data_IF_187585350689
#
_entry.id   IF_187585350689
#
_cell.length_a   1.000
_cell.length_b   1.000
_cell.length_c   1.000
_cell.angle_alpha   90.00
_cell.angle_beta   90.00
_cell.angle_gamma   90.00
#
_symmetry.space_group_name_H-M   'P 1'
#
loop_
_entity.id
_entity.type
_entity.pdbx_description
1 polymer ?
#
# COMPACT_ATOMS: atom_id res chain seq x y z
N UNK A 1 11.84 10.57 -22.34
CA UNK A 1 11.58 8.85 -22.15
C UNK A 1 12.44 9.57 -20.23
N UNK A 2 10.48 8.89 -19.41
CA UNK A 2 10.84 8.77 -18.04
C UNK A 2 11.45 7.33 -17.72
N UNK A 3 11.97 6.87 -16.51
CA UNK A 3 12.40 5.89 -16.32
C UNK A 3 10.85 4.24 -16.46
N UNK A 4 9.41 4.95 -16.52
CA UNK A 4 9.01 3.88 -16.75
C UNK A 4 9.02 3.35 -18.26
N UNK A 5 9.49 4.20 -19.02
CA UNK A 5 10.19 3.92 -20.79
C UNK A 5 11.10 2.65 -20.56
N UNK A 6 11.97 2.62 -19.93
CA UNK A 6 12.81 1.31 -19.46
C UNK A 6 12.56 0.05 -19.53
N UNK A 7 13.33 -0.78 -20.33
CA UNK A 7 13.08 -2.10 -20.50
C UNK A 7 13.38 -3.03 -19.27
N UNK A 8 12.28 -4.08 -18.86
CA UNK A 8 12.15 -4.48 -17.48
C UNK A 8 13.03 -5.67 -18.11
N UNK A 9 14.29 -6.06 -17.30
CA UNK A 9 14.95 -7.71 -17.36
C UNK A 9 13.92 -8.40 -16.72
N UNK A 10 14.49 -9.62 -16.77
CA UNK A 10 14.29 -11.11 -16.08
C UNK A 10 14.21 -11.18 -14.73
N UNK A 11 15.03 -10.87 -14.37
CA UNK A 11 15.40 -10.52 -12.94
C UNK A 11 14.65 -9.27 -12.27
N UNK A 12 14.41 -8.19 -12.96
CA UNK A 12 13.21 -7.07 -12.51
C UNK A 12 12.23 -7.76 -12.31
N UNK A 13 11.31 -8.25 -13.24
CA UNK A 13 10.07 -8.67 -13.38
C UNK A 13 10.47 -9.84 -12.67
N UNK A 14 11.04 -11.16 -12.13
CA UNK A 14 10.92 -11.96 -10.89
C UNK A 14 10.57 -11.36 -10.07
N UNK A 15 11.32 -10.22 -9.31
CA UNK A 15 11.16 -9.89 -8.52
C UNK A 15 9.25 -9.04 -8.17
N UNK A 16 9.10 -8.44 -9.62
CA UNK A 16 7.60 -7.94 -9.35
C UNK A 16 6.63 -9.11 -9.42
N UNK A 17 6.94 -10.18 -10.37
CA UNK A 17 5.94 -11.51 -9.75
C UNK A 17 6.27 -11.74 -8.49
N UNK A 18 6.80 -12.20 -7.41
CA UNK A 18 6.85 -12.10 -6.00
C UNK A 18 6.21 -11.16 -5.24
N UNK A 19 6.79 -9.96 -5.70
CA UNK A 19 5.71 -8.73 -4.91
C UNK A 19 4.11 -8.68 -5.18
N UNK A 20 3.22 -9.19 -6.43
CA UNK A 20 2.32 -9.47 -6.50
C UNK A 20 2.11 -11.08 -6.44
N UNK A 21 2.81 -11.66 -5.16
CA UNK A 21 2.29 -12.92 -4.97
C UNK A 21 2.04 -12.91 -3.57
N UNK A 22 1.28 -14.53 -2.99
CA UNK A 22 1.38 -14.90 -1.79
C UNK A 22 3.07 -14.95 -0.65
N UNK A 23 4.09 -15.14 -1.43
CA UNK A 23 5.76 -14.90 -1.39
C UNK A 23 5.92 -13.48 -0.94
N UNK A 24 5.54 -12.53 -1.05
CA UNK A 24 6.10 -11.45 -1.25
C UNK A 24 6.65 -10.92 0.32
N UNK A 25 6.20 -11.76 1.22
CA UNK A 25 6.68 -11.45 2.38
C UNK A 25 8.10 -12.45 3.42
N UNK A 26 8.11 -13.58 1.91
CA UNK A 26 8.87 -14.53 2.61
C UNK A 26 10.67 -14.44 1.40
N UNK A 27 10.66 -13.31 0.92
CA UNK A 27 11.70 -12.84 0.29
C UNK A 27 12.55 -12.29 1.96
N UNK A 28 12.51 -11.85 2.94
CA UNK A 28 13.22 -11.23 4.03
C UNK A 28 13.55 -12.15 4.70
N UNK A 29 13.22 -13.57 4.64
CA UNK A 29 13.58 -14.48 5.55
C UNK A 29 14.55 -15.62 4.46
N UNK A 30 14.49 -15.27 3.14
CA UNK A 30 15.96 -15.77 2.44
C UNK A 30 16.85 -15.85 3.08
N UNK A 31 17.73 -16.52 3.21
CA UNK A 31 18.90 -16.65 3.99
C UNK A 31 20.04 -16.46 2.77
N UNK A 32 21.06 -16.10 2.71
CA UNK A 32 21.90 -16.21 1.73
C UNK A 32 21.13 -17.26 0.86
N UNK A 33 21.38 -17.25 -0.86
CA UNK A 33 21.16 -18.14 -1.50
C UNK A 33 22.34 -18.18 -2.83
N UNK A 34 22.41 -19.42 -2.56
CA UNK A 34 23.34 -20.62 -3.31
C UNK A 34 23.09 -20.50 -4.96
N UNK A 35 23.95 -20.53 -5.64
CA UNK A 35 24.02 -20.05 -7.14
C UNK A 35 22.84 -20.49 -7.48
N UNK A 36 22.03 -20.56 -8.67
CA UNK A 36 20.83 -21.13 -8.97
C UNK A 36 21.43 -21.69 -10.52
N UNK A 37 21.87 -20.37 -10.66
CA UNK A 37 22.39 -20.38 -12.61
C UNK A 37 23.75 -20.04 -12.71
N UNK A 38 24.52 -20.13 -13.82
CA UNK A 38 26.15 -20.18 -13.99
C UNK A 38 26.31 -18.39 -14.50
N UNK A 39 24.92 -17.83 -14.32
CA UNK A 39 24.73 -16.22 -14.40
C UNK A 39 24.54 -15.29 -13.88
N UNK A 40 23.81 -15.69 -12.48
CA UNK A 40 23.19 -15.83 -11.31
C UNK A 40 23.76 -16.19 -9.91
N UNK A 41 24.99 -15.32 -9.38
CA UNK A 41 25.61 -15.84 -8.23
C UNK A 41 24.45 -15.56 -6.82
N UNK A 42 24.96 -16.14 -6.06
CA UNK A 42 23.96 -16.11 -5.07
C UNK A 42 23.64 -14.73 -4.04
N UNK A 43 25.18 -13.88 -4.49
CA UNK A 43 25.34 -12.59 -3.63
C UNK A 43 24.38 -11.46 -4.90
N UNK A 44 23.86 -11.89 -5.59
CA UNK A 44 22.78 -11.20 -6.69
C UNK A 44 21.66 -10.87 -6.01
N UNK A 45 21.52 -8.82 -6.11
CA UNK A 45 20.13 -8.00 -5.74
C UNK A 45 18.98 -9.40 -6.30
N UNK A 46 19.18 -9.79 -7.48
CA UNK A 46 17.82 -10.68 -7.91
C UNK A 46 18.06 -12.14 -7.41
N UNK A 47 18.94 -12.53 -6.67
CA UNK A 47 18.91 -14.20 -6.23
C UNK A 47 17.44 -14.60 -5.77
N UNK A 48 17.40 -14.07 -4.66
CA UNK A 48 15.91 -14.60 -3.87
C UNK A 48 14.80 -14.45 -4.88
N UNK A 49 14.55 -13.56 -5.51
CA UNK A 49 13.10 -13.50 -6.17
C UNK A 49 13.10 -14.41 -7.66
N UNK A 50 14.45 -14.63 -8.15
CA UNK A 50 14.54 -15.44 -9.38
C UNK A 50 14.12 -16.94 -9.04
N UNK A 51 15.22 -17.43 -7.56
CA UNK A 51 14.96 -18.74 -6.51
C UNK A 51 13.25 -19.06 -6.41
N UNK A 52 12.44 -17.59 -5.79
CA UNK A 52 10.53 -18.03 -5.83
C UNK A 52 10.01 -17.83 -6.88
N UNK A 53 10.63 -17.22 -7.98
CA UNK A 53 9.85 -17.43 -9.47
C UNK A 53 9.98 -19.02 -10.07
N UNK A 54 11.62 -19.35 -10.17
CA UNK A 54 11.52 -20.99 -10.31
C UNK A 54 10.69 -21.98 -9.64
N UNK A 55 10.95 -21.92 -8.25
CA UNK A 55 10.56 -23.16 -7.41
C UNK A 55 9.01 -23.19 -7.93
N UNK A 56 8.38 -21.76 -7.73
CA UNK A 56 6.74 -21.50 -8.08
C UNK A 56 6.82 -22.18 -9.62
N UNK A 57 7.59 -22.09 -10.28
CA UNK A 57 7.21 -22.52 -11.95
C UNK A 57 6.81 -21.47 -12.58
N UNK A 58 6.93 -20.31 -11.88
CA UNK A 58 6.47 -18.80 -12.89
C UNK A 58 7.54 -18.59 -14.01
N UNK A 59 8.70 -18.97 -13.73
CA UNK A 59 10.07 -18.08 -14.75
C UNK A 59 10.70 -19.43 -14.74
N UNK A 60 10.91 -19.91 -15.74
CA UNK A 60 12.43 -20.69 -15.80
C UNK A 60 13.48 -20.08 -16.51
N UNK A 61 14.81 -20.84 -16.11
CA UNK A 61 16.06 -21.23 -16.65
C UNK A 61 16.14 -21.54 -17.88
N UNK A 62 17.12 -21.19 -18.82
CA UNK A 62 17.58 -21.34 -19.85
C UNK A 62 18.31 -23.25 -20.14
N UNK A 63 18.19 -23.87 -21.22
CA UNK A 63 18.84 -25.38 -21.07
C UNK A 63 20.45 -25.04 -20.50
N UNK A 64 21.18 -23.79 -21.34
CA UNK A 64 22.22 -23.65 -21.02
C UNK A 64 23.01 -23.78 -19.49
N UNK A 65 22.45 -23.88 -18.78
CA UNK A 65 22.35 -23.58 -17.04
C UNK A 65 22.26 -22.02 -16.93
N UNK A 66 21.82 -21.66 -17.78
CA UNK A 66 21.79 -19.52 -17.28
C UNK A 66 20.55 -19.16 -17.06
N UNK A 67 20.18 -18.14 -16.33
CA UNK A 67 18.66 -17.44 -16.29
C UNK A 67 18.63 -16.33 -16.84
N UNK A 68 19.68 -15.74 -17.08
CA UNK A 68 19.96 -14.20 -18.17
C UNK A 68 18.78 -12.82 -17.42
N UNK A 69 19.25 -12.83 -16.49
CA UNK A 69 18.52 -11.95 -15.48
C UNK A 69 18.31 -10.31 -15.99
N UNK A 70 19.41 -9.92 -16.96
CA UNK A 70 19.74 -8.99 -16.89
C UNK A 70 18.52 -8.80 -18.53
N UNK A 71 18.98 -9.77 -19.36
CA UNK A 71 17.91 -9.65 -20.78
C UNK A 71 16.54 -9.12 -20.36
N UNK A 72 16.07 -8.12 -21.22
CA UNK A 72 14.77 -7.63 -21.65
C UNK A 72 13.48 -9.27 -20.89
N UNK A 73 12.16 -8.78 -20.59
CA UNK A 73 11.64 -9.84 -20.73
C UNK A 73 10.33 -9.49 -21.74
N UNK A 74 10.23 -10.58 -22.34
CA UNK A 74 9.03 -10.22 -23.61
C UNK A 74 7.82 -10.41 -23.15
N UNK A 75 7.21 -9.96 -24.20
CA UNK A 75 5.17 -9.96 -23.64
C UNK A 75 5.24 -11.61 -23.51
N UNK A 76 5.66 -12.54 -24.53
CA UNK A 76 5.16 -13.78 -24.54
C UNK A 76 5.43 -14.18 -23.03
N UNK A 77 6.90 -13.90 -22.90
CA UNK A 77 7.20 -14.30 -21.35
C UNK A 77 7.04 -13.95 -20.05
N UNK A 78 6.69 -12.62 -20.31
CA UNK A 78 5.34 -11.87 -18.85
C UNK A 78 4.33 -12.34 -18.99
N UNK A 79 3.44 -12.50 -20.43
CA UNK A 79 1.71 -13.16 -19.81
C UNK A 79 2.13 -14.90 -19.79
N UNK A 80 2.79 -15.57 -20.05
CA UNK A 80 3.59 -16.72 -19.78
C UNK A 80 3.55 -17.08 -18.36
N UNK A 81 4.27 -15.62 -17.44
CA UNK A 81 4.75 -16.14 -16.14
C UNK A 81 3.18 -15.62 -15.40
N UNK A 82 2.93 -14.78 -16.36
CA UNK A 82 1.42 -14.34 -14.97
C UNK A 82 0.37 -15.29 -14.91
N UNK A 83 0.10 -15.59 -15.79
CA UNK A 83 -0.64 -16.98 -16.11
C UNK A 83 -0.16 -17.93 -14.99
N UNK A 84 0.98 -18.50 -15.25
CA UNK A 84 1.48 -19.68 -14.04
C UNK A 84 1.48 -18.87 -12.60
N UNK A 85 1.70 -17.46 -12.11
CA UNK A 85 1.55 -16.86 -10.89
C UNK A 85 -0.35 -17.03 -10.66
N UNK A 86 -1.17 -16.64 -11.56
CA UNK A 86 -2.36 -17.09 -11.86
C UNK A 86 -3.41 -18.49 -11.54
N UNK A 87 -2.20 -19.49 -11.09
CA UNK A 87 -2.44 -20.83 -11.02
C UNK A 87 -2.69 -21.65 -12.46
N UNK A 88 -3.10 -20.76 -14.13
CA UNK A 88 -2.81 -21.73 -14.68
C UNK A 88 -1.93 -22.53 -15.39
N UNK A 89 -2.10 -23.29 -15.66
CA UNK A 89 -1.71 -25.13 -16.10
C UNK A 89 -1.17 -24.69 -17.79
N UNK A 90 -0.19 -24.71 -18.24
CA UNK A 90 0.21 -24.24 -19.78
C UNK A 90 0.00 -25.43 -20.48
N UNK A 91 -0.51 -26.89 -20.35
CA UNK A 91 -0.52 -27.93 -20.47
C UNK A 91 -2.48 -27.64 -20.87
N UNK A 92 -2.69 -27.47 -20.23
CA UNK A 92 -4.48 -26.91 -20.35
C UNK A 92 -5.01 -26.37 -21.30
N UNK A 93 -4.15 -25.02 -22.09
CA UNK A 93 -4.06 -24.14 -22.95
C UNK A 93 -4.20 -24.72 -24.61
N UNK A 94 -4.84 -24.58 -25.17
CA UNK A 94 -5.06 -24.87 -26.48
C UNK A 94 -4.22 -24.11 -27.33
N UNK A 95 -3.05 -25.32 -28.17
CA UNK A 95 -2.62 -24.32 -29.28
C UNK A 95 -0.69 -24.61 -28.80
N UNK A 96 -0.43 -24.22 -29.68
CA UNK A 96 1.50 -24.15 -29.50
C UNK A 96 2.07 -22.22 -28.51
N UNK A 97 2.96 -22.60 -27.70
CA UNK A 97 3.97 -21.29 -27.68
C UNK A 97 4.11 -20.66 -28.99
N UNK A 98 4.07 -19.41 -28.72
CA UNK A 98 3.51 -18.97 -27.43
C UNK A 98 2.21 -18.18 -27.88
N UNK A 99 1.74 -18.78 -29.09
CA UNK A 99 -0.38 -18.24 -29.17
C UNK A 99 -1.31 -18.42 -28.06
N UNK A 100 -1.08 -20.05 -27.81
CA UNK A 100 -1.71 -20.20 -26.65
C UNK A 100 -1.78 -19.39 -25.31
N UNK A 101 -0.78 -18.96 -24.87
CA UNK A 101 -0.51 -18.31 -23.97
C UNK A 101 -0.91 -16.61 -24.02
N UNK A 102 -0.28 -15.85 -25.33
CA UNK A 102 -1.13 -14.94 -25.33
C UNK A 102 -2.65 -14.89 -25.75
N UNK A 103 -3.10 -15.75 -26.29
CA UNK A 103 -4.78 -16.03 -27.17
C UNK A 103 -5.46 -15.73 -25.21
N UNK A 104 -4.80 -16.77 -24.43
CA UNK A 104 -5.46 -17.06 -22.88
C UNK A 104 -5.39 -15.59 -22.16
N UNK A 105 -4.22 -14.68 -22.66
CA UNK A 105 -3.46 -13.78 -22.00
C UNK A 105 -4.85 -12.57 -22.04
N UNK A 106 -5.08 -12.49 -23.74
CA UNK A 106 -5.99 -11.86 -24.10
C UNK A 106 -7.51 -12.38 -23.70
N UNK A 107 -8.02 -13.29 -23.58
CA UNK A 107 -9.15 -13.81 -23.13
C UNK A 107 -9.33 -13.30 -21.56
N UNK A 108 -8.48 -13.32 -20.73
CA UNK A 108 -8.60 -12.90 -19.34
C UNK A 108 -8.67 -11.44 -18.70
N UNK A 109 -8.44 -10.70 -20.31
CA UNK A 109 -8.25 -9.36 -20.14
C UNK A 109 -6.67 -8.72 -19.79
N UNK A 110 -5.87 -9.60 -19.68
CA UNK A 110 -4.68 -9.52 -18.79
C UNK A 110 -3.61 -8.16 -19.77
N UNK A 111 -4.12 -8.37 -21.55
CA UNK A 111 -3.41 -7.65 -22.12
C UNK A 111 -4.00 -5.86 -22.77
N UNK A 112 -5.45 -5.90 -21.62
CA UNK A 112 -5.93 -4.67 -22.40
C UNK A 112 -4.85 -3.28 -22.07
N UNK A 113 -5.00 -2.51 -22.83
CA UNK A 113 -4.19 -1.47 -22.65
C UNK A 113 -2.94 -1.27 -22.96
N UNK A 114 -2.17 -2.87 -23.71
CA UNK A 114 -0.77 -3.21 -24.14
C UNK A 114 -0.75 -2.89 -25.81
N UNK A 115 0.00 -2.17 -25.95
CA UNK A 115 0.31 -2.07 -27.50
C UNK A 115 1.56 -2.50 -27.89
N UNK A 116 1.80 -4.21 -27.30
CA UNK A 116 3.05 -4.68 -27.63
C UNK A 116 2.65 -5.74 -28.31
N UNK A 117 3.82 -6.20 -29.03
CA UNK A 117 3.83 -7.11 -29.94
C UNK A 117 4.25 -8.80 -29.72
N UNK A 118 4.40 -10.03 -29.89
CA UNK A 118 4.62 -11.35 -29.65
C UNK A 118 6.42 -10.63 -29.81
N UNK A 119 7.54 -11.22 -29.16
CA UNK A 119 8.80 -10.72 -29.14
C UNK A 119 8.88 -9.32 -28.66
N UNK A 120 8.46 -8.26 -28.79
CA UNK A 120 8.64 -6.99 -28.18
C UNK A 120 8.87 -6.85 -26.83
N UNK A 121 10.29 -6.26 -26.32
CA UNK A 121 10.37 -6.16 -24.94
C UNK A 121 9.61 -5.52 -23.90
N UNK A 122 9.13 -5.73 -22.52
CA UNK A 122 8.18 -4.87 -21.79
C UNK A 122 9.25 -4.22 -21.26
N UNK A 123 7.94 -2.70 -21.13
CA UNK A 123 8.86 -1.59 -20.23
C UNK A 123 8.33 -2.13 -18.75
N UNK A 124 8.38 -1.01 -17.94
CA UNK A 124 7.76 -0.54 -16.35
C UNK A 124 6.63 -0.28 -16.56
N UNK A 125 6.09 0.22 -17.23
CA UNK A 125 4.50 0.92 -17.75
C UNK A 125 3.98 -0.53 -18.35
N UNK A 126 4.25 -1.17 -19.07
CA UNK A 126 3.40 -2.07 -19.63
C UNK A 126 3.22 -3.42 -18.20
N UNK A 127 4.15 -3.88 -17.68
CA UNK A 127 4.12 -4.57 -16.79
C UNK A 127 3.77 -4.33 -15.52
N UNK A 128 3.37 -3.23 -15.18
CA UNK A 128 2.67 -2.32 -14.44
C UNK A 128 0.71 -2.51 -14.96
N UNK A 129 0.94 -2.45 -16.21
CA UNK A 129 -0.66 -2.36 -16.72
C UNK A 129 -0.93 -3.98 -16.28
N UNK A 130 0.25 -4.77 -17.39
CA UNK A 130 -0.54 -6.44 -17.02
C UNK A 130 -0.32 -6.88 -15.98
N UNK A 131 0.12 -6.23 -14.88
CA UNK A 131 0.22 -7.28 -13.40
C UNK A 131 -1.17 -6.12 -12.23
N UNK A 132 -1.80 -5.19 -13.17
CA UNK A 132 -3.05 -4.83 -12.44
C UNK A 132 -4.05 -5.13 -12.94
N UNK A 133 -3.90 -5.69 -14.48
CA UNK A 133 -5.12 -6.57 -15.24
C UNK A 133 -5.08 -7.46 -14.21
N UNK A 134 -4.05 -8.30 -14.29
CA UNK A 134 -4.13 -9.72 -13.56
C UNK A 134 -4.58 -9.39 -11.78
N UNK A 135 -4.81 -8.42 -11.13
CA UNK A 135 -5.20 -8.34 -10.07
C UNK A 135 -6.97 -8.83 -10.46
N UNK A 136 -7.74 -8.00 -11.33
CA UNK A 136 -8.99 -7.86 -11.66
C UNK A 136 -9.78 -9.08 -11.71
N UNK A 137 -8.70 -9.75 -12.90
CA UNK A 137 -9.14 -10.96 -14.04
C UNK A 137 -9.20 -12.07 -12.81
N UNK A 138 -9.92 -13.27 -13.16
CA UNK A 138 -10.48 -14.66 -12.98
C UNK A 138 -8.77 -15.01 -12.74
N UNK A 139 -8.03 -15.84 -11.58
CA UNK A 139 -7.33 -16.81 -11.61
C UNK A 139 -7.91 -18.53 -12.03
N UNK A 140 -7.05 -19.29 -12.34
CA UNK A 140 -7.61 -20.91 -12.36
C UNK A 140 -8.62 -21.72 -11.44
N UNK A 141 -8.63 -21.05 -10.37
CA UNK A 141 -9.65 -21.44 -9.38
C UNK A 141 -11.11 -20.19 -10.00
N UNK A 142 -11.26 -19.63 -10.48
CA UNK A 142 -12.33 -18.99 -10.79
C UNK A 142 -12.88 -17.23 -9.79
N UNK A 143 -11.88 -17.04 -9.13
CA UNK A 143 -11.72 -15.80 -8.31
C UNK A 143 -10.89 -15.03 -8.74
N UNK A 144 -11.37 -13.84 -8.43
CA UNK A 144 -10.35 -12.31 -9.18
C UNK A 144 -9.34 -12.72 -8.18
N UNK A 145 -7.87 -11.98 -9.15
CA UNK A 145 -6.51 -12.85 -8.74
C UNK A 145 -6.33 -12.30 -7.63
N UNK A 146 -6.57 -10.48 -7.43
CA UNK A 146 -6.44 -9.74 -6.17
C UNK A 146 -6.97 -10.10 -4.77
N UNK A 147 -7.98 -10.95 -4.87
CA UNK A 147 -8.43 -11.58 -3.58
C UNK A 147 -7.73 -12.37 -2.90
N UNK A 148 -6.87 -13.21 -3.72
CA UNK A 148 -6.07 -14.13 -3.02
C UNK A 148 -4.62 -13.66 -2.33
N UNK A 149 -4.65 -11.92 -3.04
CA UNK A 149 -3.27 -10.99 -1.77
C UNK A 149 -3.84 -10.37 -0.89
N UNK A 150 -5.70 -10.22 -0.90
CA UNK A 150 -5.85 -9.67 0.11
C UNK A 150 -6.77 -8.64 -0.17
N UNK A 151 -7.13 -8.56 -1.18
CA UNK A 151 -7.50 -6.77 -2.07
C UNK A 151 -8.76 -7.53 -2.35
N UNK A 152 -9.66 -6.43 -1.99
CA UNK A 152 -10.87 -6.51 -2.16
C UNK A 152 -11.36 -5.90 -3.70
N UNK A 153 -11.84 -6.74 -4.38
CA UNK A 153 -11.94 -7.08 -5.93
C UNK A 153 -14.14 -6.81 -6.09
N UNK A 154 -14.65 -5.71 -6.87
CA UNK A 154 -15.82 -5.28 -6.66
C UNK A 154 -15.88 -4.95 -8.34
N UNK A 155 -16.87 -5.15 -9.03
CA UNK A 155 -17.32 -4.96 -10.65
C UNK A 155 -16.31 -4.48 -11.42
N UNK A 156 -15.35 -5.71 -11.30
CA UNK A 156 -14.17 -5.70 -12.12
C UNK A 156 -13.19 -4.65 -11.73
N UNK A 157 -12.94 -4.22 -10.82
CA UNK A 157 -12.47 -3.08 -10.08
C UNK A 157 -11.63 -3.34 -8.61
N UNK A 158 -10.16 -3.37 -8.33
CA UNK A 158 -9.62 -3.68 -7.31
C UNK A 158 -9.84 -2.05 -6.57
N UNK A 159 -10.08 -2.17 -5.45
CA UNK A 159 -10.50 -1.04 -4.13
C UNK A 159 -8.98 -0.28 -3.68
N UNK A 160 -8.92 0.83 -4.36
CA UNK A 160 -7.72 1.56 -4.32
C UNK A 160 -7.03 1.72 -3.30
N UNK A 161 -8.31 2.01 -1.76
CA UNK A 161 -7.95 2.33 -0.93
C UNK A 161 -7.40 1.21 -0.20
N UNK A 162 -7.72 0.09 -0.30
CA UNK A 162 -7.17 -1.23 0.03
C UNK A 162 -5.51 -1.33 0.02
N UNK A 163 -5.41 -0.86 -1.13
CA UNK A 163 -4.02 -1.29 -1.98
C UNK A 163 -2.96 -0.16 -0.80
N UNK A 164 -3.80 1.16 -1.04
CA UNK A 164 -2.98 1.86 -0.49
C UNK A 164 -2.43 1.79 0.85
N UNK A 165 -3.64 1.71 1.91
CA UNK A 165 -3.66 1.17 3.31
C UNK A 165 -2.56 -0.10 3.72
N UNK A 166 -2.40 -1.10 2.90
CA UNK A 166 -1.31 -2.35 2.73
C UNK A 166 0.06 -2.49 2.51
N UNK A 167 -0.10 -0.93 2.29
CA UNK A 167 1.61 -0.13 1.71
C UNK A 167 1.81 0.93 2.87
N UNK A 168 0.86 1.30 3.50
CA UNK A 168 1.48 2.55 4.19
C UNK A 168 1.91 2.29 5.71
N UNK A 169 3.14 2.87 6.16
CA UNK A 169 3.58 2.83 7.42
C UNK A 169 2.76 4.17 8.17
N UNK A 170 2.33 4.00 9.26
CA UNK A 170 1.70 5.05 10.42
C UNK A 170 0.43 4.53 10.84
N UNK A 171 -0.87 4.81 11.49
CA UNK A 171 -0.31 6.33 11.69
C UNK A 171 0.31 6.79 12.97
N UNK A 172 1.30 7.56 12.31
CA UNK A 172 2.57 8.48 13.28
C UNK A 172 2.08 10.14 13.44
N UNK A 173 2.50 10.51 14.95
CA UNK A 173 2.27 11.42 15.35
C UNK A 173 3.38 12.45 15.45
N UNK A 174 3.48 12.87 14.52
CA UNK A 174 4.93 14.06 14.20
C UNK A 174 5.25 14.86 15.86
N UNK A 175 6.64 14.71 15.94
CA UNK A 175 6.92 15.84 17.21
C UNK A 175 8.13 16.65 16.41
N UNK A 176 8.76 17.71 17.55
CA UNK A 176 9.26 18.86 16.97
C UNK A 176 10.59 18.25 15.91
N UNK A 177 11.23 16.55 16.68
CA UNK A 177 12.55 15.91 16.45
C UNK A 177 11.91 15.10 14.81
N UNK A 178 10.88 14.99 14.28
CA UNK A 178 10.40 14.22 13.54
C UNK A 178 11.42 14.28 12.01
N UNK A 179 11.63 12.82 11.81
CA UNK A 179 12.70 13.18 10.77
C UNK A 179 12.27 11.73 10.32
N UNK A 180 11.65 12.04 8.37
CA UNK A 180 11.70 10.79 7.27
C UNK A 180 12.22 10.31 7.04
N UNK A 181 12.45 8.92 6.86
CA UNK A 181 13.34 7.64 6.17
C UNK A 181 13.59 7.69 4.70
N UNK A 182 13.56 9.19 4.27
CA UNK A 182 13.36 9.09 2.76
C UNK A 182 13.19 10.52 2.81
N UNK A 183 13.30 11.19 1.37
CA UNK A 183 12.74 12.27 1.19
C UNK A 183 11.63 12.30 -0.45
N UNK A 184 10.61 12.86 0.26
CA UNK A 184 9.20 12.52 -0.35
C UNK A 184 9.08 13.07 -1.75
N UNK A 185 8.84 12.31 -2.69
CA UNK A 185 8.51 12.82 -4.08
C UNK A 185 7.27 13.48 -4.02
N UNK A 186 6.13 12.72 -3.70
CA UNK A 186 4.82 13.23 -3.72
C UNK A 186 4.37 13.34 -2.14
N UNK A 187 3.76 14.47 -1.91
CA UNK A 187 3.34 14.75 -0.26
C UNK A 187 1.53 15.27 -0.40
N UNK A 188 1.00 14.73 -0.02
CA UNK A 188 -0.53 15.51 0.40
C UNK A 188 -0.87 15.63 1.80
N UNK A 189 -1.45 16.56 1.91
CA UNK A 189 -1.84 17.43 3.07
C UNK A 189 -3.31 17.85 3.28
N UNK A 190 -4.32 16.75 3.87
CA UNK A 190 -5.54 16.97 4.32
C UNK A 190 -6.30 16.21 2.76
N UNK A 191 -6.13 15.41 2.03
CA UNK A 191 -6.20 14.52 1.34
C UNK A 191 -5.80 16.06 -0.16
N UNK A 192 -5.46 16.62 0.01
CA UNK A 192 -4.98 17.56 -1.12
C UNK A 192 -3.17 17.35 -1.11
N UNK A 193 -2.67 17.61 -2.54
CA UNK A 193 -1.41 17.82 -3.19
C UNK A 193 -1.00 19.14 -2.49
N UNK A 194 0.02 18.70 -1.94
CA UNK A 194 1.29 19.96 -1.09
C UNK A 194 2.53 19.82 -2.17
N UNK A 195 2.75 21.24 -1.36
CA UNK A 195 4.30 21.78 -2.61
C UNK A 195 5.42 20.88 -0.92
N UNK A 196 4.89 21.14 0.10
CA UNK A 196 6.02 20.90 1.40
C UNK A 196 5.67 19.51 2.24
N UNK A 197 6.85 19.15 2.65
CA UNK A 197 7.01 17.94 3.28
C UNK A 197 7.42 18.23 4.67
N UNK A 198 7.27 19.28 5.40
CA UNK A 198 7.48 19.74 6.53
C UNK A 198 6.09 19.35 7.11
N UNK A 199 6.89 18.66 8.52
CA UNK A 199 5.79 18.32 9.60
C UNK A 199 6.31 19.26 11.12
N UNK A 200 4.61 19.19 10.92
CA UNK A 200 4.49 20.38 12.36
C UNK A 200 4.29 19.28 13.74
N UNK A 201 5.16 19.63 14.80
CA UNK A 201 3.93 19.20 16.27
C UNK A 201 3.05 18.32 15.91
N UNK A 202 2.76 17.23 16.27
CA UNK A 202 0.94 16.79 16.28
C UNK A 202 0.37 16.87 15.10
N UNK A 203 1.17 17.14 13.75
CA UNK A 203 0.61 16.49 12.26
C UNK A 203 0.53 15.09 12.46
N UNK A 204 -0.53 14.25 12.15
CA UNK A 204 -0.50 12.96 11.67
C UNK A 204 -0.26 12.85 10.69
N UNK A 205 0.59 11.82 10.13
CA UNK A 205 1.58 11.74 8.94
C UNK A 205 1.36 9.55 8.47
N UNK A 206 1.26 9.44 7.76
CA UNK A 206 1.56 7.86 6.95
C UNK A 206 2.52 8.36 5.87
N UNK A 207 3.33 7.03 5.68
CA UNK A 207 3.90 7.71 4.19
C UNK A 207 4.16 5.60 3.83
N UNK A 208 4.45 6.19 2.53
CA UNK A 208 4.93 4.67 1.67
C UNK A 208 6.45 5.05 1.00
N UNK A 209 7.72 4.24 2.17
CA UNK A 209 8.51 4.42 1.17
C UNK A 209 9.33 4.05 -0.27
N UNK A 210 8.44 3.07 -0.50
CA UNK A 210 8.43 2.84 -1.72
C UNK A 210 7.45 3.04 -2.92
N UNK A 211 7.28 3.89 -2.99
CA UNK A 211 6.17 5.26 -3.54
C UNK A 211 6.83 6.60 -3.41
N UNK A 212 7.85 6.66 -2.36
CA UNK A 212 8.40 8.03 -1.93
C UNK A 212 7.32 8.97 -1.90
N UNK A 213 6.31 8.71 -0.78
CA UNK A 213 5.10 9.85 -0.70
C UNK A 213 4.45 9.94 0.78
N UNK A 214 4.10 11.20 0.70
CA UNK A 214 4.03 11.28 2.49
C UNK A 214 2.71 11.82 2.37
N UNK A 215 1.90 11.22 3.54
CA UNK A 215 0.10 11.50 3.68
C UNK A 215 0.14 12.35 5.46
N UNK A 216 0.06 13.88 5.00
CA UNK A 216 -0.12 14.60 6.55
C UNK A 216 -1.52 14.93 6.89
N UNK A 217 -2.11 15.17 8.01
CA UNK A 217 -3.48 15.13 8.02
C UNK A 217 -2.67 16.10 9.54
N UNK A 218 -3.78 17.81 9.68
CA UNK A 218 -3.64 18.53 10.75
C UNK A 218 -4.79 18.58 11.18
N UNK A 219 -6.07 17.94 10.90
CA UNK A 219 -7.46 17.88 11.79
C UNK A 219 -7.52 17.47 13.05
N UNK A 220 -7.98 18.34 13.99
CA UNK A 220 -8.50 17.70 15.16
C UNK A 220 -9.48 18.25 15.74
N UNK A 221 -10.05 17.26 16.62
CA UNK A 221 -11.45 17.77 17.42
C UNK A 221 -11.28 17.33 18.96
N UNK A 222 -11.50 18.75 19.01
CA UNK A 222 -11.21 18.91 20.38
C UNK A 222 -12.65 19.34 21.72
N UNK A 223 -12.54 18.94 22.84
CA UNK A 223 -14.07 18.77 23.76
C UNK A 223 -13.86 17.78 24.67
N UNK A 224 -15.12 17.94 25.20
CA UNK A 224 -15.01 16.59 26.55
C UNK A 224 -15.48 15.63 25.97
N UNK A 225 -14.96 14.28 26.32
CA UNK A 225 -15.32 12.86 26.06
C UNK A 225 -16.92 12.62 26.88
N UNK A 226 -18.00 12.12 25.51
CA UNK A 226 -19.26 11.96 26.11
C UNK A 226 -19.60 10.52 26.10
N UNK A 227 -19.05 10.04 25.54
CA UNK A 227 -19.12 8.11 25.64
C UNK A 227 -18.13 7.78 24.85
N UNK A 228 -17.77 6.59 25.70
CA UNK A 228 -16.89 5.50 25.26
C UNK A 228 -17.37 4.16 25.07
N UNK A 229 -16.98 3.76 23.72
CA UNK A 229 -18.11 2.26 23.31
C UNK A 229 -16.52 1.21 22.78
N UNK A 230 -16.64 0.35 22.95
CA UNK A 230 -18.11 -0.77 23.70
C UNK A 230 -17.90 -0.25 25.62
N UNK A 231 -16.54 -0.17 25.65
CA UNK A 231 -16.41 -0.01 27.19
C UNK A 231 -15.08 0.90 27.55
N UNK A 232 -15.16 1.33 29.02
CA UNK A 232 -13.87 2.25 29.35
C UNK A 232 -12.65 1.26 29.46
N UNK A 233 -13.17 0.20 29.35
CA UNK A 233 -11.33 -0.68 29.83
C UNK A 233 -10.82 -1.17 28.11
N UNK A 234 -11.71 -1.16 27.51
CA UNK A 234 -11.22 -1.15 26.52
C UNK A 234 -12.24 -1.02 24.97
N UNK A 235 -11.63 0.70 24.89
CA UNK A 235 -12.51 1.30 23.91
C UNK A 235 -11.81 1.53 22.68
N UNK A 236 -13.47 1.35 21.59
CA UNK A 236 -12.73 1.21 20.14
C UNK A 236 -13.00 2.61 19.48
N UNK A 237 -13.89 3.26 20.04
CA UNK A 237 -14.40 4.88 20.11
C UNK A 237 -14.70 5.59 21.40
N UNK A 238 -14.14 7.05 20.84
CA UNK A 238 -15.33 7.72 22.08
C UNK A 238 -15.70 8.92 21.13
N UNK A 239 -16.89 9.72 22.07
CA UNK A 239 -17.78 10.54 21.12
C UNK A 239 -16.84 12.17 21.82
N UNK A 240 -16.63 12.80 20.60
CA UNK A 240 -16.26 14.47 21.14
C UNK A 240 -16.85 15.66 20.60
N UNK A 241 -16.88 16.41 21.11
CA UNK A 241 -18.34 17.76 20.68
C UNK A 241 -19.47 16.90 19.53
N UNK A 242 -19.88 15.63 20.21
CA UNK A 242 -20.94 15.56 19.39
C UNK A 242 -20.88 14.32 18.56
N UNK A 243 -19.46 13.99 18.00
CA UNK A 243 -19.15 13.45 17.20
C UNK A 243 -18.45 12.14 17.36
N UNK A 244 -18.60 10.57 17.23
CA UNK A 244 -18.12 9.46 17.36
C UNK A 244 -16.67 9.31 16.54
N UNK A 245 -15.71 9.18 17.21
CA UNK A 245 -14.39 8.95 16.39
C UNK A 245 -13.57 7.57 17.21
N UNK A 246 -13.37 6.52 16.00
CA UNK A 246 -12.70 5.20 16.02
C UNK A 246 -11.22 5.45 16.33
N UNK A 247 -10.90 4.80 17.31
CA UNK A 247 -9.58 4.85 17.83
C UNK A 247 -8.81 4.20 16.93
N UNK A 248 -7.72 4.50 16.47
CA UNK A 248 -6.68 3.94 15.77
C UNK A 248 -5.37 2.65 15.92
N UNK A 249 -5.33 3.22 17.44
CA UNK A 249 -4.59 1.74 17.76
C UNK A 249 -4.88 1.78 19.34
N UNK A 250 -4.11 0.64 19.32
CA UNK A 250 -4.83 -0.42 21.34
C UNK A 250 -3.68 0.69 21.89
N UNK A 251 -2.41 1.19 21.78
CA UNK A 251 -2.15 2.43 22.43
C UNK A 251 -2.98 3.69 22.85
N UNK A 252 -3.88 4.40 21.75
CA UNK A 252 -4.76 5.41 21.99
C UNK A 252 -6.04 4.74 22.57
N UNK A 253 -6.37 3.37 22.73
CA UNK A 253 -7.22 3.13 23.57
C UNK A 253 -7.02 2.76 25.12
N UNK A 254 -5.67 2.48 25.21
CA UNK A 254 -5.00 2.76 26.65
C UNK A 254 -4.78 3.83 27.25
N UNK A 255 -4.49 4.81 26.67
CA UNK A 255 -4.51 6.30 26.67
C UNK A 255 -5.93 6.54 27.35
N UNK A 256 -6.85 6.18 26.58
CA UNK A 256 -8.46 6.86 26.48
C UNK A 256 -8.77 6.08 27.92
N UNK A 257 -8.47 4.60 28.13
CA UNK A 257 -8.84 3.82 29.36
C UNK A 257 -7.91 4.05 30.80
N UNK A 258 -6.79 4.92 30.36
CA UNK A 258 -6.30 5.21 32.03
C UNK A 258 -6.60 6.79 32.12
N UNK A 259 -7.50 7.58 31.30
CA UNK A 259 -7.95 8.67 31.75
C UNK A 259 -8.92 8.15 33.28
N UNK A 260 -9.23 9.64 34.01
CA UNK A 260 -10.49 9.38 34.91
C UNK A 260 -11.51 8.96 34.46
N UNK A 261 -11.97 8.24 35.36
CA UNK A 261 -13.62 8.01 34.69
C UNK A 261 -13.78 6.92 33.53
N UNK A 262 -12.47 6.46 33.04
CA UNK A 262 -12.36 5.65 32.02
C UNK A 262 -12.32 6.43 30.44
N UNK A 263 -11.76 8.03 30.65
CA UNK A 263 -12.14 8.93 29.33
C UNK A 263 -13.35 9.94 29.63
N UNK A 264 -14.66 9.43 30.56
CA UNK A 264 -16.10 10.14 30.28
C UNK A 264 -15.62 11.32 30.81
N UNK A 265 -16.19 12.84 30.48
CA UNK A 265 -16.36 13.70 31.33
C UNK A 265 -14.64 14.55 30.62
N UNK A 266 -13.53 13.87 30.85
CA UNK A 266 -12.18 14.62 30.19
C UNK A 266 -12.09 15.46 28.82
N UNK A 267 -11.60 16.01 29.20
CA UNK A 267 -11.55 17.73 27.70
C UNK A 267 -10.23 16.77 27.11
N UNK A 268 -10.47 16.61 26.03
CA UNK A 268 -9.32 16.09 25.45
C UNK A 268 -9.19 16.42 23.80
N UNK A 269 -8.13 17.10 23.00
CA UNK A 269 -7.94 16.66 21.70
C UNK A 269 -7.65 15.86 21.10
N UNK A 270 -8.24 15.22 20.19
CA UNK A 270 -8.35 14.54 19.36
C UNK A 270 -7.23 14.98 18.14
N UNK A 271 -5.97 13.95 17.53
CA UNK A 271 -5.32 14.44 16.40
C UNK A 271 -5.68 13.38 15.54
N UNK A 272 -6.27 13.73 14.10
CA UNK A 272 -7.25 12.92 13.26
C UNK A 272 -6.42 12.89 12.40
N UNK A 273 -6.26 11.29 11.70
CA UNK A 273 -5.55 10.65 10.85
C UNK A 273 -6.52 10.65 9.22
N UNK A 274 -5.95 9.55 8.24
CA UNK A 274 -6.84 9.08 7.51
C UNK A 274 -8.58 8.95 7.96
N UNK A 275 -9.32 9.04 7.27
CA UNK A 275 -10.42 9.06 7.64
C UNK A 275 -11.32 9.39 8.58
N UNK A 276 -10.58 10.50 9.36
CA UNK A 276 -10.97 10.88 10.66
C UNK A 276 -10.45 10.08 11.57
N UNK A 277 -9.68 8.89 11.16
CA UNK A 277 -9.77 8.36 12.37
C UNK A 277 -8.61 8.73 13.84
N UNK A 278 -8.81 8.78 15.12
CA UNK A 278 -7.92 9.33 16.23
C UNK A 278 -6.76 9.00 16.15
N UNK A 279 -5.83 9.42 15.71
CA UNK A 279 -3.96 8.39 15.96
C UNK A 279 -3.76 9.11 16.90
N UNK A 280 -4.19 9.99 17.50
CA UNK A 280 -3.22 10.95 18.76
C UNK A 280 -4.11 11.49 19.94
N UNK A 281 -4.09 11.32 21.22
CA UNK A 281 -4.82 12.22 22.15
C UNK A 281 -3.97 12.98 22.61
N UNK A 282 -4.15 14.35 22.98
CA UNK A 282 -3.77 15.41 23.77
C UNK A 282 -4.51 15.50 24.70
N UNK A 283 -4.10 16.10 26.32
CA UNK A 283 -5.01 16.03 27.05
C UNK A 283 -4.15 16.87 28.46
N UNK A 284 -4.89 17.43 29.39
CA UNK A 284 -4.66 18.62 30.49
C UNK A 284 -4.88 19.45 30.15
N UNK A 285 -3.63 20.98 30.79
CA UNK A 285 -3.73 21.81 30.17
C UNK A 285 -3.85 22.29 28.77
N UNK A 286 -2.91 21.21 27.76
CA UNK A 286 -3.14 22.38 27.12
C UNK A 286 -4.17 21.46 25.55
N UNK A 287 -5.21 20.63 26.35
CA UNK A 287 -6.39 20.29 25.88
C UNK A 287 -7.32 21.25 26.06
N UNK A 288 -6.84 21.86 26.95
CA UNK A 288 -8.16 23.01 27.31
C UNK A 288 -7.70 24.08 26.86
N UNK A 289 -6.57 24.45 26.53
CA UNK A 289 -5.85 25.73 25.77
C UNK A 289 -6.67 25.49 24.61
N UNK A 290 -6.37 24.14 23.56
CA UNK A 290 -7.08 24.39 22.22
C UNK A 290 -8.37 24.41 22.24
N UNK A 291 -9.61 23.90 23.50
CA UNK A 291 -10.70 24.52 23.47
C UNK A 291 -11.41 25.96 23.94
N UNK A 292 -10.24 26.76 24.20
CA UNK A 292 -10.51 28.21 24.78
C UNK A 292 -10.05 28.67 23.34
N UNK A 293 -9.13 28.19 22.57
CA UNK A 293 -8.83 28.74 21.21
C UNK A 293 -10.33 28.77 19.88
N UNK A 294 -10.16 27.28 20.26
CA UNK A 294 -12.04 27.04 19.36
C UNK A 294 -13.43 28.16 19.65
N UNK A 295 -13.38 28.45 20.89
CA UNK A 295 -14.30 28.73 21.65
C UNK A 295 -14.38 30.62 20.64
N UNK A 296 -13.05 31.16 21.08
CA UNK A 296 -12.47 32.40 20.94
C UNK A 296 -12.95 32.43 19.71
N UNK A 297 -12.33 31.43 18.86
CA UNK A 297 -12.58 32.13 17.11
C UNK A 297 -14.49 31.61 16.90
N UNK A 298 -14.85 31.28 17.32
CA UNK A 298 -16.43 30.97 17.17
C UNK A 298 -17.10 32.06 17.78
N UNK A 299 -16.39 32.71 19.45
CA UNK A 299 -17.11 33.86 19.46
C UNK A 299 -16.90 35.00 18.33
N UNK A 300 -16.03 35.14 17.86
CA UNK A 300 -15.58 36.50 16.69
C UNK A 300 -15.79 35.90 15.46
N UNK A 301 -16.31 35.30 14.91
CA UNK A 301 -17.28 34.83 13.78
C UNK A 301 -18.80 34.75 13.93
N UNK A 302 -19.09 34.75 15.15
CA UNK A 302 -20.47 35.06 15.61
C UNK A 302 -20.68 36.54 15.72
N UNK A 303 -19.96 37.53 16.28
CA UNK A 303 -19.30 39.10 16.42
C UNK A 303 -19.49 39.52 14.82
N UNK A 304 -18.62 38.81 13.91
CA UNK A 304 -18.56 39.93 12.92
C UNK A 304 -19.60 39.27 11.87
N UNK A 305 -20.79 38.22 12.21
CA UNK A 305 -21.73 38.20 11.49
C UNK A 305 -23.09 39.32 11.87
N UNK A 306 -23.13 39.66 12.78
CA UNK A 306 -24.28 40.44 13.85
C UNK A 306 -23.80 41.66 13.59
N UNK A 307 -22.98 42.13 13.23
CA UNK A 307 -22.49 43.63 12.61
C UNK A 307 -22.73 43.56 11.16
#
# INVERSE_FOLDING_TARGET
SGALDAAVTRGAFARMLTSYSTYRESVSSQGAVGTLYTDLPGSSAWAPYVRIAVQQGWMNGYTDGSFRPNNAVTLEEACTAVLKLMGYKMTDLSGAFPNAQLNKAGELGLRAGLDRRQGEAMNYEDCAVLLYNALTANNASGSAYGTTLGFTVSNGQVDGSTILLSSLEGPFVASESTVLPFVPVSVYRNDKVSGSAELNKYDVYYYSESLKTLWVYTRRAAGRITEVSPTASAPASITVAGTSYTLGSTAIASQVSSLNGGGVGQVVTLLLGMNNVAAGIITGEEADEDVKSILALLEAELGAKLR
#
